data_IF_463898594411
#
_entry.id   IF_463898594411
#
_cell.length_a   1.000
_cell.length_b   1.000
_cell.length_c   1.000
_cell.angle_alpha   90.00
_cell.angle_beta   90.00
_cell.angle_gamma   90.00
#
_symmetry.space_group_name_H-M   'P 1'
#
loop_
_entity.id
_entity.type
_entity.pdbx_description
1 polymer ?
#
# COMPACT_ATOMS: atom_id res chain seq x y z
N UNK A 1 -22.46 -40.01 12.15
CA UNK A 1 -21.77 -39.63 11.11
C UNK A 1 -21.65 -38.03 11.64
N UNK A 2 -20.18 -37.51 12.65
CA UNK A 2 -19.86 -36.17 12.38
C UNK A 2 -19.24 -35.68 11.21
N UNK A 3 -20.02 -34.51 10.15
CA UNK A 3 -19.05 -34.37 9.13
C UNK A 3 -18.17 -33.36 9.68
N UNK A 4 -17.43 -33.37 10.38
CA UNK A 4 -15.98 -32.75 10.88
C UNK A 4 -15.50 -31.46 9.64
N UNK A 5 -16.21 -30.22 9.40
CA UNK A 5 -15.49 -30.13 7.92
C UNK A 5 -15.17 -28.87 8.34
N UNK A 6 -13.27 -29.00 8.48
CA UNK A 6 -12.47 -27.71 8.29
C UNK A 6 -12.28 -27.52 8.75
N UNK A 7 -11.61 -27.35 10.44
CA UNK A 7 -10.82 -26.83 11.58
C UNK A 7 -9.64 -26.50 11.40
N UNK A 8 -9.53 -26.15 9.60
CA UNK A 8 -7.84 -25.60 9.68
C UNK A 8 -7.76 -24.20 9.04
N UNK A 9 -8.46 -23.57 9.86
CA UNK A 9 -7.99 -22.08 9.98
C UNK A 9 -7.02 -21.87 10.41
N UNK A 10 -5.94 -22.46 10.22
CA UNK A 10 -4.26 -22.31 11.63
C UNK A 10 -4.12 -20.61 11.39
N UNK A 11 -3.21 -20.33 12.58
CA UNK A 11 -2.83 -19.12 12.64
C UNK A 11 -1.95 -18.23 11.60
N UNK A 12 -1.15 -19.68 10.61
CA UNK A 12 -0.72 -18.91 9.25
C UNK A 12 -1.42 -18.46 8.21
N UNK A 13 -2.93 -19.23 8.40
CA UNK A 13 -3.60 -18.48 7.00
C UNK A 13 -4.00 -17.49 7.21
N UNK A 14 -4.55 -16.85 8.49
CA UNK A 14 -4.72 -15.56 9.35
C UNK A 14 -3.63 -14.66 9.24
N UNK A 15 -2.60 -15.52 8.97
CA UNK A 15 -1.04 -13.83 8.86
C UNK A 15 -1.20 -13.48 7.97
N UNK A 16 -1.30 -14.87 7.15
CA UNK A 16 -1.60 -14.53 5.31
C UNK A 16 -2.59 -13.60 4.72
N UNK A 17 -3.44 -13.74 4.93
CA UNK A 17 -4.98 -13.05 4.65
C UNK A 17 -4.50 -11.47 5.46
N UNK A 18 -4.14 -11.30 6.85
CA UNK A 18 -4.19 -10.08 7.38
C UNK A 18 -2.62 -9.02 6.29
N UNK A 19 -1.86 -10.12 5.69
CA UNK A 19 -0.42 -9.88 5.25
C UNK A 19 -0.86 -9.27 3.94
N UNK A 20 -1.92 -10.12 3.37
CA UNK A 20 -2.55 -9.88 1.98
C UNK A 20 -3.21 -8.03 2.01
N UNK A 21 -4.53 -8.47 2.90
CA UNK A 21 -4.94 -7.37 2.92
C UNK A 21 -4.14 -5.67 3.16
N UNK A 22 -3.22 -6.37 3.72
CA UNK A 22 -1.70 -5.14 4.38
C UNK A 22 -1.18 -4.56 2.74
N UNK A 23 -0.85 -6.14 2.38
CA UNK A 23 -0.36 -5.15 0.74
C UNK A 23 -0.97 -4.48 0.19
N UNK A 24 -2.40 -5.07 -0.09
CA UNK A 24 -3.47 -4.16 -1.03
C UNK A 24 -3.82 -2.72 -0.48
N UNK A 25 -3.94 -2.50 0.60
CA UNK A 25 -3.86 -1.40 1.29
C UNK A 25 -2.68 -0.32 0.84
N UNK A 26 -1.34 -1.36 1.09
CA UNK A 26 -0.25 -0.19 0.66
C UNK A 26 -0.65 0.03 -0.47
N UNK A 27 -0.49 -1.11 -1.36
CA UNK A 27 -0.79 -0.84 -3.04
C UNK A 27 -1.44 0.61 -2.91
N UNK A 28 -2.73 0.65 -2.64
CA UNK A 28 -3.90 1.65 -2.86
C UNK A 28 -3.37 2.93 -2.06
N UNK A 29 -2.57 3.12 -1.24
CA UNK A 29 -1.80 4.32 -0.91
C UNK A 29 -1.17 4.67 -1.19
N UNK A 30 -0.18 3.87 -2.13
CA UNK A 30 0.85 4.19 -2.74
C UNK A 30 0.55 5.31 -4.25
N UNK A 31 -0.94 4.29 -4.74
CA UNK A 31 -1.73 4.39 -6.00
C UNK A 31 -2.16 6.00 -5.79
N UNK A 32 -2.82 6.25 -4.78
CA UNK A 32 -3.29 7.47 -4.36
C UNK A 32 -2.39 8.71 -4.53
N UNK A 33 -1.37 8.89 -3.87
CA UNK A 33 -0.07 9.04 -4.02
C UNK A 33 0.46 9.41 -4.70
N UNK A 34 1.27 8.67 -5.73
CA UNK A 34 0.92 8.66 -7.37
C UNK A 34 -0.42 9.42 -8.20
N UNK A 35 -1.48 9.28 -7.83
CA UNK A 35 -2.32 10.29 -8.59
C UNK A 35 -2.56 11.18 -8.56
N UNK A 36 -1.87 11.55 -7.42
CA UNK A 36 -2.04 13.21 -6.80
C UNK A 36 -0.85 13.80 -6.77
N UNK A 37 0.61 13.30 -6.95
CA UNK A 37 1.78 13.80 -7.59
C UNK A 37 1.55 13.64 -9.16
N UNK A 38 0.94 12.83 -9.97
CA UNK A 38 1.24 12.79 -11.37
C UNK A 38 0.44 13.89 -12.30
N UNK A 39 -0.82 14.51 -11.47
CA UNK A 39 -0.90 15.91 -12.19
C UNK A 39 -2.20 15.60 -13.01
N UNK A 40 -1.97 14.46 -13.88
CA UNK A 40 -2.45 14.50 -15.26
C UNK A 40 -3.85 14.16 -15.63
N UNK A 41 -4.89 15.02 -15.71
CA UNK A 41 -5.78 14.84 -16.08
C UNK A 41 -7.29 14.62 -15.21
N UNK A 42 -7.82 15.77 -14.46
CA UNK A 42 -8.63 15.64 -13.64
C UNK A 42 -8.05 15.47 -12.29
N UNK A 43 -7.08 15.85 -11.61
CA UNK A 43 -5.88 15.14 -10.88
C UNK A 43 -6.81 15.24 -9.41
N UNK A 44 -6.41 14.40 -9.09
CA UNK A 44 -7.25 13.95 -7.61
C UNK A 44 -6.69 14.91 -6.57
N UNK A 45 -7.42 16.42 -6.61
CA UNK A 45 -6.99 17.35 -5.71
C UNK A 45 -6.87 16.79 -4.08
N UNK A 46 -5.90 17.42 -3.68
CA UNK A 46 -5.20 17.70 -2.05
C UNK A 46 -6.38 16.82 -0.96
N UNK A 47 -7.23 17.72 -1.19
CA UNK A 47 -8.50 17.25 -0.31
C UNK A 47 -9.33 16.38 -0.13
N UNK A 48 -9.02 15.67 -1.16
CA UNK A 48 -9.66 14.19 -2.07
C UNK A 48 -8.93 13.08 -1.91
N UNK A 49 -7.48 13.49 -2.01
CA UNK A 49 -6.39 12.42 -1.98
C UNK A 49 -6.42 12.48 -0.19
N UNK A 50 -6.30 13.49 0.68
CA UNK A 50 -6.38 13.28 2.48
C UNK A 50 -7.59 12.69 2.66
N UNK A 51 -8.77 12.97 1.81
CA UNK A 51 -9.93 12.00 2.62
C UNK A 51 -9.74 10.99 2.12
N UNK A 52 -9.56 9.95 1.12
CA UNK A 52 -9.50 8.61 0.65
C UNK A 52 -8.47 7.93 1.40
N UNK A 53 -7.35 8.81 1.63
CA UNK A 53 -5.94 8.61 2.45
C UNK A 53 -6.89 8.05 3.94
N UNK A 54 -7.14 9.00 4.69
CA UNK A 54 -7.89 8.87 6.14
C UNK A 54 -9.01 8.01 6.18
N UNK A 55 -9.87 7.73 4.94
CA UNK A 55 -10.70 6.84 5.27
C UNK A 55 -9.82 4.81 4.95
N UNK A 56 -8.91 5.02 4.44
CA UNK A 56 -8.37 4.23 3.82
C UNK A 56 -7.15 3.26 4.73
N UNK A 57 -6.46 4.19 5.41
CA UNK A 57 -5.51 4.18 6.14
C UNK A 57 -5.00 4.97 7.19
N UNK A 58 -5.67 4.76 8.69
CA UNK A 58 -5.26 5.26 9.81
C UNK A 58 -4.06 4.71 10.34
N UNK A 59 -3.50 4.04 9.72
CA UNK A 59 -2.00 3.67 10.69
C UNK A 59 -0.79 4.40 10.17
N UNK A 60 -0.37 5.18 10.60
CA UNK A 60 0.82 6.19 10.53
C UNK A 60 2.49 5.17 9.80
N UNK A 61 2.38 3.88 10.05
CA UNK A 61 3.49 2.75 9.90
C UNK A 61 3.23 2.78 8.47
N UNK A 62 1.94 2.26 7.99
CA UNK A 62 1.61 1.81 6.26
C UNK A 62 1.72 2.93 5.69
N UNK A 63 1.02 4.39 5.79
CA UNK A 63 1.76 6.06 5.41
C UNK A 63 3.30 5.84 5.51
N UNK A 64 3.98 5.64 6.43
CA UNK A 64 5.40 5.81 6.43
C UNK A 64 5.95 4.84 5.72
N UNK A 65 5.58 3.74 5.35
CA UNK A 65 5.76 2.66 4.24
C UNK A 65 5.37 3.21 3.23
N UNK A 66 4.14 3.44 2.77
CA UNK A 66 4.15 4.02 1.12
C UNK A 66 5.20 5.24 0.59
N UNK A 67 5.37 6.18 1.66
CA UNK A 67 5.93 7.50 1.72
C UNK A 67 7.83 7.32 1.29
N UNK A 68 8.33 6.02 2.28
CA UNK A 68 9.35 5.14 1.96
C UNK A 68 9.68 4.72 0.58
N UNK A 69 9.07 4.28 0.06
CA UNK A 69 8.83 3.66 -1.84
C UNK A 69 8.63 4.93 -2.16
N UNK A 70 8.21 5.87 -1.94
CA UNK A 70 8.42 7.20 -2.92
C UNK A 70 9.54 8.20 -2.73
N UNK A 71 10.47 7.91 -1.41
CA UNK A 71 11.68 8.69 -0.98
C UNK A 71 12.47 8.24 -1.53
N UNK A 72 12.85 6.89 -2.03
CA UNK A 72 13.77 6.45 -2.70
C UNK A 72 14.10 7.14 -4.45
N UNK A 73 12.91 7.29 -5.38
CA UNK A 73 12.62 8.26 -6.03
C UNK A 73 13.24 9.37 -5.45
N UNK A 74 14.43 9.97 -6.53
CA UNK A 74 14.69 11.32 -6.69
C UNK A 74 13.68 12.26 -7.83
N UNK A 75 12.59 12.34 -8.12
CA UNK A 75 12.17 13.04 -9.02
C UNK A 75 10.98 14.08 -8.09
N UNK A 76 10.02 15.23 -8.61
CA UNK A 76 9.27 15.77 -8.41
C UNK A 76 7.69 15.36 -7.72
N UNK A 77 6.96 13.88 -8.84
CA UNK A 77 6.31 13.82 -8.33
C UNK A 77 6.33 12.58 -6.88
N UNK A 78 7.65 12.29 -6.94
CA UNK A 78 8.17 11.14 -5.56
C UNK A 78 7.92 12.45 -4.46
N UNK A 79 8.50 13.62 -4.29
CA UNK A 79 8.53 14.64 -3.39
C UNK A 79 7.11 14.86 -3.05
N UNK A 80 5.94 15.24 -4.47
CA UNK A 80 5.20 15.87 -3.64
C UNK A 80 3.99 14.32 -3.46
N UNK A 81 4.33 13.12 -3.53
CA UNK A 81 3.51 12.01 -3.17
C UNK A 81 3.90 11.77 -1.25
N UNK A 82 5.62 11.74 -1.57
CA UNK A 82 5.69 11.78 0.32
C UNK A 82 5.46 13.15 0.95
N UNK A 83 5.41 14.40 0.53
CA UNK A 83 4.66 15.42 1.24
C UNK A 83 2.92 15.15 1.98
N UNK A 84 2.13 14.44 0.70
CA UNK A 84 1.16 14.39 0.69
C UNK A 84 0.79 13.39 1.85
N UNK A 85 1.48 12.38 1.68
CA UNK A 85 1.98 11.14 3.03
C UNK A 85 2.11 11.93 4.48
N UNK A 86 2.79 12.78 4.56
CA UNK A 86 3.34 13.29 5.78
C UNK A 86 2.20 13.95 6.10
N UNK A 87 1.39 15.13 5.63
CA UNK A 87 0.38 15.18 6.08
C UNK A 87 -0.75 14.51 6.18
N UNK A 88 -1.02 13.55 5.46
CA UNK A 88 -2.32 12.03 5.93
C UNK A 88 -1.98 11.57 7.23
N UNK A 89 -0.08 12.17 7.77
CA UNK A 89 0.19 11.05 9.33
C UNK A 89 0.82 10.42 9.35
N UNK A 90 1.38 10.23 8.07
CA UNK A 90 3.15 9.57 8.22
C UNK A 90 4.25 9.66 9.20
N UNK A 91 4.70 8.72 10.24
CA UNK A 91 5.91 9.09 10.94
C UNK A 91 7.15 9.42 9.78
N UNK A 92 7.21 10.47 9.95
CA UNK A 92 9.12 10.72 9.48
C UNK A 92 9.90 9.46 10.17
N UNK A 93 10.16 9.33 11.58
CA UNK A 93 10.68 8.36 11.74
C UNK A 93 10.29 7.09 11.56
N UNK A 94 9.76 6.60 11.22
CA UNK A 94 9.27 5.40 10.58
C UNK A 94 9.90 5.27 8.90
N UNK A 95 9.43 6.46 8.34
CA UNK A 95 10.40 6.62 7.07
C UNK A 95 11.45 6.60 7.06
N UNK A 96 12.33 7.13 7.81
CA UNK A 96 14.08 7.00 7.58
C UNK A 96 14.09 5.53 7.75
N UNK A 97 13.44 4.84 8.95
CA UNK A 97 13.64 3.52 8.90
C UNK A 97 13.30 2.35 8.28
N UNK A 98 12.40 2.85 7.27
CA UNK A 98 12.40 1.74 6.23
C UNK A 98 13.17 2.25 4.70
N UNK A 99 13.61 3.76 4.43
CA UNK A 99 14.61 3.74 3.51
C UNK A 99 15.73 3.63 4.29
N UNK A 100 16.30 3.59 5.69
CA UNK A 100 17.88 3.33 6.06
C UNK A 100 17.52 1.82 5.89
N UNK A 101 16.68 0.79 6.37
CA UNK A 101 16.32 -0.59 6.66
C UNK A 101 16.69 -1.50 5.62
N UNK A 102 15.99 -1.08 3.95
CA UNK A 102 16.17 -1.57 2.77
C UNK A 102 15.04 -2.87 2.74
N UNK A 103 14.23 -2.74 3.70
CA UNK A 103 13.37 -3.97 3.86
C UNK A 103 12.12 -2.95 2.87
N UNK A 104 12.05 -2.16 1.92
CA UNK A 104 11.14 -1.64 1.07
C UNK A 104 10.44 -3.19 0.50
N UNK A 105 9.28 -3.24 0.55
CA UNK A 105 8.43 -3.89 -0.12
C UNK A 105 8.57 -3.67 -1.44
N UNK A 106 8.96 -5.31 -2.27
CA UNK A 106 9.62 -4.78 -3.37
C UNK A 106 8.44 -4.53 -4.53
N UNK A 107 8.65 -3.04 -5.06
CA UNK A 107 7.46 -2.67 -5.93
C UNK A 107 7.06 -3.83 -6.82
N UNK A 108 7.86 -4.59 -7.54
CA UNK A 108 7.35 -5.90 -8.36
C UNK A 108 6.50 -6.63 -7.45
N UNK A 109 6.66 -6.96 -6.67
CA UNK A 109 5.45 -7.67 -5.48
C UNK A 109 4.68 -7.43 -5.22
N UNK A 110 4.62 -6.07 -4.91
CA UNK A 110 3.47 -5.46 -4.75
C UNK A 110 2.32 -5.39 -5.90
N UNK A 111 2.69 -5.38 -7.08
CA UNK A 111 1.45 -5.42 -8.70
C UNK A 111 1.42 -6.76 -8.76
N UNK A 112 2.07 -7.93 -7.94
CA UNK A 112 1.66 -8.99 -8.44
C UNK A 112 0.68 -9.81 -8.38
N UNK A 113 -0.41 -9.28 -7.76
CA UNK A 113 -1.21 -9.57 -6.87
C UNK A 113 -2.77 -9.99 -8.13
N UNK A 114 -2.74 -9.27 -9.02
CA UNK A 114 -3.44 -9.47 -10.71
C UNK A 114 -2.86 -9.99 -12.10
N UNK A 115 -2.40 -11.23 -12.07
CA UNK A 115 -2.41 -11.45 -13.61
C UNK A 115 -2.46 -13.18 -13.39
N UNK A 116 -3.44 -13.27 -13.63
CA UNK A 116 -4.00 -14.91 -14.71
C UNK A 116 -4.98 -15.83 -14.02
N UNK A 117 -6.31 -14.93 -14.16
CA UNK A 117 -7.63 -15.87 -14.12
C UNK A 117 -7.48 -16.92 -14.97
N UNK A 118 -6.87 -18.30 -14.98
CA UNK A 118 -6.44 -19.54 -15.47
C UNK A 118 -7.93 -19.65 -15.98
N UNK A 119 -7.99 -18.61 -17.93
CA UNK A 119 -8.90 -19.65 -18.69
C UNK A 119 -8.71 -20.55 -18.49
N UNK A 120 -8.94 -21.91 -17.92
CA UNK A 120 -9.27 -23.51 -18.44
C UNK A 120 -11.11 -23.26 -18.63
N UNK A 121 -10.64 -22.96 -20.43
CA UNK A 121 -12.05 -23.99 -20.97
C UNK A 121 -11.38 -23.78 -22.38
N UNK A 122 -11.83 -25.34 -22.79
CA UNK A 122 -12.45 -26.34 -22.41
C UNK A 122 -11.60 -27.90 -22.69
#
# INVERSE_FOLDING_TARGET
MYDSRDQTSGPARIAAYQSADRRLILARVHRIATDYAGGYREGLVRAVALAELADLAADPDLLAQAAAIHAVADNWYAINAVDLLLEAGASTQLIDSYVDGGELVDETSLFDVEQFPERRAS
#
